data_IF_056820201260
#
_entry.id   IF_056820201260
#
_cell.length_a   1.000
_cell.length_b   1.000
_cell.length_c   1.000
_cell.angle_alpha   90.00
_cell.angle_beta   90.00
_cell.angle_gamma   90.00
#
_symmetry.space_group_name_H-M   'P 1'
#
loop_
_entity.id
_entity.type
_entity.pdbx_description
1 polymer ?
#
# COMPACT_ATOMS: atom_id res chain seq x y z
N UNK A 1 -7.99 30.66 -14.89
CA UNK A 1 -9.08 29.36 -14.74
C UNK A 1 -8.64 28.21 -15.25
N UNK A 2 -7.94 27.44 -15.73
CA UNK A 2 -7.20 26.33 -16.56
C UNK A 2 -6.65 25.20 -15.85
N UNK A 3 -5.98 25.76 -14.82
CA UNK A 3 -4.86 24.83 -14.18
C UNK A 3 -5.72 23.77 -13.01
N UNK A 4 -6.41 24.06 -12.35
CA UNK A 4 -7.25 23.33 -11.76
C UNK A 4 -7.86 22.23 -12.24
N UNK A 5 -8.37 22.00 -13.52
CA UNK A 5 -8.87 20.90 -14.21
C UNK A 5 -7.48 19.90 -14.63
N UNK A 6 -6.34 20.58 -15.04
CA UNK A 6 -5.27 19.29 -15.08
C UNK A 6 -4.88 18.66 -13.79
N UNK A 7 -5.31 19.25 -12.58
CA UNK A 7 -4.75 18.00 -11.66
C UNK A 7 -5.87 17.11 -11.07
N UNK A 8 -6.69 17.39 -11.28
CA UNK A 8 -8.16 16.67 -11.66
C UNK A 8 -7.93 15.36 -12.31
N UNK A 9 -7.69 15.87 -13.68
CA UNK A 9 -7.56 15.00 -14.54
C UNK A 9 -6.45 13.67 -14.20
N UNK A 10 -5.59 13.99 -13.65
CA UNK A 10 -4.29 13.62 -13.35
C UNK A 10 -4.56 12.97 -11.96
N UNK A 11 -5.10 13.13 -11.08
CA UNK A 11 -5.70 12.46 -9.89
C UNK A 11 -6.46 11.13 -10.32
N UNK A 12 -7.18 11.21 -11.66
CA UNK A 12 -8.38 10.13 -12.06
C UNK A 12 -7.66 8.81 -13.08
N UNK A 13 -6.88 9.78 -14.14
CA UNK A 13 -5.68 8.90 -14.16
C UNK A 13 -5.12 7.82 -13.29
N UNK A 14 -4.23 8.35 -12.56
CA UNK A 14 -3.79 7.04 -11.26
C UNK A 14 -4.83 6.57 -10.35
N UNK A 15 -6.23 7.07 -10.32
CA UNK A 15 -6.98 6.20 -10.08
C UNK A 15 -7.74 4.58 -11.04
N UNK A 16 -7.80 5.49 -11.98
CA UNK A 16 -8.40 4.33 -12.97
C UNK A 16 -7.13 3.08 -13.14
N UNK A 17 -5.60 3.63 -12.63
CA UNK A 17 -4.42 2.50 -13.02
C UNK A 17 -4.58 1.58 -11.92
N UNK A 18 -5.09 2.05 -10.42
CA UNK A 18 -5.02 1.36 -9.30
C UNK A 18 -6.41 -0.02 -9.33
N UNK A 19 -7.57 0.53 -9.99
CA UNK A 19 -8.87 -0.32 -10.26
C UNK A 19 -8.17 -1.43 -11.16
N UNK A 20 -8.00 -1.51 -11.72
CA UNK A 20 -7.63 -2.66 -13.04
C UNK A 20 -6.83 -4.26 -12.55
N UNK A 21 -6.18 -4.14 -11.33
CA UNK A 21 -5.81 -5.12 -10.75
C UNK A 21 -7.09 -6.03 -10.31
N UNK A 22 -6.73 -7.44 -11.07
CA UNK A 22 -7.77 -8.25 -10.96
C UNK A 22 -7.96 -8.76 -9.45
N UNK A 23 -9.13 -8.53 -8.90
CA UNK A 23 -9.22 -9.92 -7.67
C UNK A 23 -8.40 -11.00 -7.61
N UNK A 24 -7.26 -10.92 -6.87
CA UNK A 24 -6.59 -12.56 -6.25
C UNK A 24 -7.71 -13.25 -6.02
N UNK A 25 -8.64 -13.77 -6.71
CA UNK A 25 -9.22 -15.16 -5.66
C UNK A 25 -8.40 -15.84 -5.06
N UNK A 26 -8.57 -15.38 -3.81
CA UNK A 26 -7.79 -16.12 -2.84
C UNK A 26 -8.32 -17.77 -2.41
N UNK A 27 -7.70 -18.33 -2.67
CA UNK A 27 -8.39 -20.11 -2.76
C UNK A 27 -9.02 -20.15 -0.86
N UNK A 28 -10.22 -20.22 -1.28
CA UNK A 28 -10.88 -20.50 0.14
C UNK A 28 -10.87 -22.18 0.40
N UNK A 29 -9.89 -22.53 0.12
CA UNK A 29 -10.02 -23.93 0.73
C UNK A 29 -10.60 -24.15 2.13
N UNK A 30 -11.94 -24.54 2.05
CA UNK A 30 -12.24 -25.43 3.05
C UNK A 30 -12.44 -26.60 3.22
N UNK A 31 -11.36 -27.34 3.82
CA UNK A 31 -10.87 -28.19 3.84
C UNK A 31 -9.63 -27.93 5.25
N UNK A 32 -10.64 -28.29 6.34
CA UNK A 32 -9.50 -28.36 7.32
C UNK A 32 -9.32 -29.68 8.25
N UNK A 33 -8.38 -29.99 7.64
CA UNK A 33 -7.44 -31.43 8.10
C UNK A 33 -6.19 -31.21 8.16
N UNK A 34 -6.21 -31.14 9.44
CA UNK A 34 -4.26 -31.56 10.02
C UNK A 34 -2.95 -30.66 9.79
N UNK A 35 -3.06 -29.56 10.25
CA UNK A 35 -1.98 -28.51 9.89
C UNK A 35 -0.54 -28.99 11.32
N UNK A 36 -0.56 -30.29 11.78
CA UNK A 36 0.78 -30.67 12.69
C UNK A 36 0.89 -31.63 12.21
N UNK A 37 0.80 -32.38 11.22
CA UNK A 37 1.35 -33.63 10.94
C UNK A 37 2.44 -33.42 9.39
N UNK A 38 2.81 -31.96 9.25
CA UNK A 38 3.44 -31.80 7.73
C UNK A 38 4.65 -31.28 8.98
N UNK A 39 4.81 -31.26 9.88
CA UNK A 39 6.20 -30.57 10.30
C UNK A 39 7.02 -31.51 10.46
N UNK A 40 6.17 -32.60 10.98
CA UNK A 40 7.39 -33.65 11.50
C UNK A 40 8.07 -34.58 10.23
N UNK A 41 7.54 -34.31 9.37
CA UNK A 41 8.25 -35.10 8.33
C UNK A 41 9.53 -34.46 7.36
N UNK A 42 9.57 -32.96 7.37
CA UNK A 42 11.14 -32.25 7.50
C UNK A 42 11.72 -32.36 8.11
N UNK A 43 12.14 -32.63 9.40
CA UNK A 43 12.66 -33.20 10.26
C UNK A 43 13.75 -34.06 10.38
N UNK A 44 13.06 -34.86 9.76
CA UNK A 44 13.73 -36.12 9.69
C UNK A 44 14.55 -35.70 8.15
N UNK A 45 14.51 -35.12 7.04
CA UNK A 45 15.58 -35.12 6.03
C UNK A 45 16.63 -34.14 6.11
N UNK A 46 16.28 -33.56 7.51
CA UNK A 46 17.24 -32.17 7.86
C UNK A 46 18.45 -33.26 8.66
N UNK A 47 18.41 -34.04 8.99
CA UNK A 47 19.54 -35.33 9.68
C UNK A 47 20.73 -35.64 9.17
N UNK A 48 19.38 -36.31 7.88
CA UNK A 48 20.57 -36.98 6.48
C UNK A 48 21.57 -36.21 6.25
N UNK A 49 20.63 -34.92 5.97
CA UNK A 49 21.93 -33.85 5.29
C UNK A 49 23.53 -33.94 5.87
N UNK A 50 23.65 -33.98 7.26
CA UNK A 50 24.45 -33.13 8.10
C UNK A 50 26.09 -34.28 7.92
N UNK A 51 26.34 -35.21 7.10
CA UNK A 51 27.05 -36.27 7.21
C UNK A 51 28.16 -36.46 6.49
N UNK A 52 27.75 -35.34 5.21
CA UNK A 52 28.99 -34.85 4.05
C UNK A 52 29.21 -33.92 3.74
N UNK A 53 29.17 -32.49 4.23
CA UNK A 53 29.38 -31.49 3.83
C UNK A 53 31.10 -30.90 4.23
N UNK A 54 31.53 -30.80 3.32
CA UNK A 54 33.18 -30.09 3.50
C UNK A 54 33.02 -28.77 4.71
N UNK A 55 34.27 -29.37 5.42
CA UNK A 55 34.10 -27.89 6.21
C UNK A 55 34.28 -26.20 5.27
N UNK A 56 33.56 -25.73 5.56
CA UNK A 56 33.28 -24.22 5.46
C UNK A 56 35.11 -23.83 5.17
N UNK A 57 35.72 -23.47 4.33
CA UNK A 57 37.55 -22.53 4.53
C UNK A 57 37.55 -22.07 5.76
N UNK A 58 38.55 -22.27 6.36
CA UNK A 58 39.04 -20.89 7.42
C UNK A 58 39.17 -20.00 7.01
N UNK A 59 37.86 -19.37 7.71
CA UNK A 59 37.65 -17.53 8.08
C UNK A 59 39.17 -17.27 8.33
N UNK A 60 40.08 -17.52 7.25
CA UNK A 60 41.66 -16.26 7.09
C UNK A 60 41.37 -15.18 7.27
N UNK A 61 41.58 -14.86 8.83
CA UNK A 61 42.27 -14.14 9.04
C UNK A 61 41.14 -12.25 8.50
N UNK A 62 40.43 -11.64 9.35
CA UNK A 62 39.79 -10.36 9.40
C UNK A 62 41.05 -9.48 8.69
N UNK A 63 41.11 -9.66 7.37
CA UNK A 63 42.45 -8.49 7.13
C UNK A 63 42.10 -7.08 7.90
N UNK A 64 43.26 -6.41 8.57
CA UNK A 64 43.41 -5.40 8.74
C UNK A 64 42.50 -4.35 8.30
N UNK A 65 41.54 -3.48 8.80
CA UNK A 65 40.81 -2.33 8.00
C UNK A 65 41.37 -1.53 6.95
N UNK A 66 41.54 -2.09 6.28
CA UNK A 66 42.89 -1.17 4.82
C UNK A 66 42.37 0.04 5.29
N UNK A 67 43.17 0.65 5.59
CA UNK A 67 43.17 1.65 5.54
C UNK A 67 42.42 2.79 4.99
N UNK A 68 41.39 3.53 5.70
CA UNK A 68 40.83 5.00 5.37
C UNK A 68 41.83 5.47 4.06
N UNK A 69 41.13 5.20 2.68
CA UNK A 69 41.25 5.61 1.92
C UNK A 69 39.42 6.20 1.70
N UNK A 70 39.36 7.93 1.90
CA UNK A 70 37.69 7.89 1.44
C UNK A 70 37.49 7.67 0.35
N UNK A 71 36.42 6.81 0.16
CA UNK A 71 36.17 6.41 -1.05
C UNK A 71 34.78 7.29 -1.29
N UNK A 72 34.51 8.05 -0.52
CA UNK A 72 33.40 9.02 -0.61
C UNK A 72 34.28 10.16 -1.46
N UNK A 73 32.95 10.21 -2.96
CA UNK A 73 33.38 10.88 -3.90
C UNK A 73 34.45 10.18 -5.12
N UNK A 74 34.02 8.58 -5.53
CA UNK A 74 34.23 8.47 -6.55
C UNK A 74 32.85 8.68 -7.30
N UNK A 75 33.13 8.87 -8.33
CA UNK A 75 31.89 9.30 -9.67
C UNK A 75 31.20 7.72 -9.84
N UNK A 76 30.03 7.71 -10.12
CA UNK A 76 29.62 6.76 -10.67
C UNK A 76 28.72 6.44 -11.84
N UNK A 77 27.88 6.22 -12.65
CA UNK A 77 27.48 6.39 -14.02
C UNK A 77 25.86 7.24 -13.58
N UNK A 78 25.10 7.27 -12.13
CA UNK A 78 24.52 7.69 -11.35
C UNK A 78 25.04 9.13 -11.21
N UNK A 79 25.74 9.53 -11.17
CA UNK A 79 26.84 11.33 -11.32
C UNK A 79 26.84 11.79 -11.99
N UNK A 80 26.16 11.77 -13.41
CA UNK A 80 26.52 12.21 -14.49
C UNK A 80 25.64 13.46 -14.50
N UNK A 81 24.21 13.37 -14.13
CA UNK A 81 23.55 14.62 -13.85
C UNK A 81 23.51 15.34 -12.30
N UNK A 82 25.11 14.85 -11.87
CA UNK A 82 25.27 15.51 -10.25
C UNK A 82 25.68 16.88 -10.02
N UNK A 83 25.76 17.78 -11.28
CA UNK A 83 26.50 19.29 -11.57
C UNK A 83 25.12 20.09 -11.44
N UNK A 84 23.73 18.99 -12.03
CA UNK A 84 22.30 19.42 -12.19
C UNK A 84 21.21 19.38 -11.14
N UNK A 85 22.10 18.83 -10.26
CA UNK A 85 21.28 18.49 -9.12
C UNK A 85 19.93 17.46 -9.08
N UNK A 86 19.68 16.69 -10.60
CA UNK A 86 18.92 15.80 -10.61
C UNK A 86 19.23 14.35 -10.83
N UNK A 87 20.68 14.36 -10.09
CA UNK A 87 20.72 13.04 -9.87
C UNK A 87 20.34 11.94 -8.13
N UNK A 88 20.01 11.10 -8.05
CA UNK A 88 19.73 10.58 -7.29
C UNK A 88 20.99 9.58 -5.79
N UNK A 89 21.06 10.04 -5.08
CA UNK A 89 22.08 9.78 -4.23
C UNK A 89 22.07 8.22 -3.82
N UNK A 90 22.69 7.64 -3.88
CA UNK A 90 23.57 6.19 -3.65
C UNK A 90 23.66 6.28 -1.97
N UNK A 91 22.42 4.94 -1.63
CA UNK A 91 22.35 4.46 0.03
C UNK A 91 23.35 4.14 0.56
N UNK A 92 24.51 2.69 -0.24
CA UNK A 92 25.50 2.17 0.09
C UNK A 92 26.57 2.54 0.21
N UNK A 93 26.86 3.49 -0.60
CA UNK A 93 28.36 4.44 -0.45
C UNK A 93 28.25 5.55 0.71
N UNK A 94 27.01 5.99 0.98
CA UNK A 94 26.58 7.07 1.71
C UNK A 94 26.68 6.75 3.13
N UNK A 95 26.03 5.51 3.59
CA UNK A 95 25.50 4.95 4.49
C UNK A 95 26.97 4.04 5.45
N UNK A 96 28.01 2.93 4.28
CA UNK A 96 28.63 2.42 4.24
C UNK A 96 30.30 2.70 4.01
N UNK A 97 30.53 3.90 3.13
CA UNK A 97 31.61 4.28 2.81
C UNK A 97 31.71 2.92 1.53
N UNK A 98 30.92 2.10 0.96
CA UNK A 98 31.10 1.30 -0.17
C UNK A 98 29.88 1.01 -0.67
N UNK A 99 29.88 1.12 -2.03
CA UNK A 99 28.64 0.68 -2.82
C UNK A 99 29.36 -1.12 -3.60
N UNK A 100 28.85 -2.40 -3.59
CA UNK A 100 29.16 -3.11 -4.46
C UNK A 100 28.84 -2.99 -5.86
N UNK A 101 28.27 -2.38 -6.62
CA UNK A 101 27.79 -1.79 -8.22
C UNK A 101 29.61 -0.85 -8.34
N UNK A 102 30.20 0.01 -7.11
CA UNK A 102 31.56 0.63 -7.63
C UNK A 102 30.98 1.49 -8.56
N UNK A 103 31.46 2.02 -9.64
CA UNK A 103 31.83 3.07 -10.92
C UNK A 103 30.59 2.50 -11.52
N UNK A 104 29.75 1.30 -11.53
CA UNK A 104 28.95 1.06 -12.12
C UNK A 104 27.26 1.29 -11.36
N UNK A 105 27.56 2.22 -10.45
CA UNK A 105 25.91 2.00 -9.84
C UNK A 105 25.29 3.41 -10.54
N UNK A 106 24.10 2.98 -10.84
CA UNK A 106 22.97 3.94 -11.28
C UNK A 106 22.80 5.19 -9.98
N UNK A 107 23.20 5.13 -9.17
CA UNK A 107 22.64 6.15 -8.33
C UNK A 107 24.73 6.36 -7.80
N UNK A 108 24.45 8.84 -7.48
CA UNK A 108 25.02 9.34 -7.23
C UNK A 108 25.70 8.92 -5.99
N UNK A 109 27.50 8.78 -6.08
CA UNK A 109 28.75 8.53 -5.06
C UNK A 109 28.85 10.24 -4.82
N UNK A 110 28.36 11.38 -5.36
CA UNK A 110 29.04 12.17 -5.28
C UNK A 110 28.48 13.25 -4.13
N UNK A 111 27.40 12.75 -3.17
CA UNK A 111 26.86 13.26 -2.35
C UNK A 111 27.20 12.99 -0.76
N UNK A 112 27.92 13.52 -0.14
CA UNK A 112 29.02 12.91 1.20
C UNK A 112 28.20 13.16 2.36
N UNK A 113 27.69 14.39 1.81
CA UNK A 113 26.30 15.16 3.29
C UNK A 113 25.26 14.65 3.20
N UNK A 114 24.34 13.99 2.57
CA UNK A 114 23.22 13.68 2.20
C UNK A 114 23.05 12.99 3.54
N UNK A 115 22.08 13.14 4.66
CA UNK A 115 21.29 12.55 5.38
C UNK A 115 19.74 12.44 4.65
N UNK A 116 19.74 11.57 4.49
CA UNK A 116 18.01 11.20 4.33
C UNK A 116 17.60 10.89 5.97
N UNK A 117 16.75 11.98 6.25
CA UNK A 117 15.66 11.99 7.58
C UNK A 117 15.12 11.36 7.57
N UNK A 118 15.09 10.20 8.04
CA UNK A 118 13.99 9.22 8.46
C UNK A 118 13.08 10.11 9.21
N UNK A 119 11.71 9.83 9.31
CA UNK A 119 10.79 10.44 10.29
C UNK A 119 10.70 9.28 11.64
N UNK A 120 10.60 9.88 12.47
CA UNK A 120 10.77 9.63 13.97
C UNK A 120 9.61 8.32 14.08
N UNK A 121 9.32 7.38 15.24
CA UNK A 121 8.82 6.49 15.41
C UNK A 121 7.49 7.03 15.91
N UNK A 122 7.68 8.28 16.34
CA UNK A 122 6.83 8.96 17.08
C UNK A 122 5.85 10.06 15.56
N UNK A 123 6.69 10.49 14.77
CA UNK A 123 5.90 10.75 13.66
C UNK A 123 5.16 10.26 12.61
N UNK A 124 5.61 8.95 12.24
CA UNK A 124 5.05 7.55 11.61
C UNK A 124 3.57 6.89 12.29
N UNK A 125 3.85 7.17 13.76
CA UNK A 125 2.76 7.03 14.94
C UNK A 125 1.59 7.94 14.91
N UNK A 126 1.89 9.32 14.64
CA UNK A 126 0.92 10.52 14.31
C UNK A 126 0.26 10.44 12.90
N UNK A 127 1.45 9.94 12.08
CA UNK A 127 0.46 9.96 10.69
C UNK A 127 -0.19 8.33 10.73
N UNK A 128 -0.23 7.66 10.98
CA UNK A 128 -0.96 6.45 10.73
C UNK A 128 -2.22 6.66 11.98
N UNK A 129 -2.18 7.39 13.01
CA UNK A 129 -3.61 7.90 13.82
C UNK A 129 -4.44 9.02 12.97
N UNK A 130 -3.70 10.01 11.76
CA UNK A 130 -4.47 10.73 11.38
C UNK A 130 -5.02 10.03 10.53
N UNK A 131 -4.15 9.17 9.51
CA UNK A 131 -4.96 8.39 9.15
C UNK A 131 -6.13 7.63 9.58
N UNK A 132 -6.06 6.66 10.44
CA UNK A 132 -7.11 6.29 11.41
C UNK A 132 -8.43 7.13 11.15
N UNK A 133 -7.77 8.07 12.11
CA UNK A 133 -9.24 8.44 11.68
C UNK A 133 -10.14 9.47 10.94
N UNK A 134 -9.09 9.51 9.67
CA UNK A 134 -10.03 10.10 8.40
C UNK A 134 -10.51 8.86 8.37
N UNK A 135 -10.14 7.86 8.24
CA UNK A 135 -11.45 6.67 7.85
C UNK A 135 -12.40 6.96 8.92
N UNK A 136 -12.17 6.38 9.87
CA UNK A 136 -13.13 6.38 10.46
C UNK A 136 -14.23 7.72 10.20
N UNK A 137 -14.13 8.98 10.43
CA UNK A 137 -14.59 9.98 10.13
C UNK A 137 -15.44 9.77 8.68
N UNK A 138 -14.94 8.87 7.38
CA UNK A 138 -15.50 8.69 6.46
C UNK A 138 -16.38 8.11 6.68
N UNK A 139 -16.39 6.81 7.23
CA UNK A 139 -17.43 5.58 7.55
C UNK A 139 -18.44 6.30 8.14
N UNK A 140 -18.01 7.01 9.35
CA UNK A 140 -19.35 7.65 9.82
C UNK A 140 -20.36 8.66 9.04
N UNK A 141 -19.71 9.25 8.39
CA UNK A 141 -20.08 9.57 7.07
C UNK A 141 -21.29 9.14 5.92
N UNK A 142 -20.67 7.88 5.74
CA UNK A 142 -20.40 6.84 4.82
C UNK A 142 -22.47 6.73 5.55
N UNK A 143 -22.01 6.12 7.04
CA UNK A 143 -23.02 5.57 7.72
C UNK A 143 -24.69 6.26 7.70
N UNK A 144 -24.08 7.73 8.05
CA UNK A 144 -25.01 8.87 8.10
C UNK A 144 -25.88 9.00 7.31
N UNK A 145 -24.88 9.16 5.71
CA UNK A 145 -25.90 9.27 4.50
C UNK A 145 -26.48 7.72 4.07
N UNK A 146 -26.30 6.69 4.40
CA UNK A 146 -27.39 5.89 4.17
C UNK A 146 -28.70 5.43 5.04
N UNK A 147 -27.96 6.45 6.65
CA UNK A 147 -29.53 6.18 7.36
C UNK A 147 -30.19 7.62 6.95
N UNK A 148 -29.88 8.47 6.22
CA UNK A 148 -30.64 9.45 5.78
C UNK A 148 -31.23 9.01 4.43
N UNK A 149 -30.68 7.93 3.13
CA UNK A 149 -31.63 7.66 2.33
C UNK A 149 -32.33 6.32 2.66
N UNK A 150 -32.49 5.98 3.81
CA UNK A 150 -33.15 4.67 4.35
C UNK A 150 -34.47 5.80 4.61
N UNK A 151 -34.44 7.36 5.41
CA UNK A 151 -35.05 7.89 5.58
C UNK A 151 -36.33 8.42 4.94
N UNK A 152 -35.80 8.91 3.87
CA UNK A 152 -35.98 9.35 2.57
C UNK A 152 -36.66 8.56 2.07
N UNK A 153 -36.43 6.99 2.02
CA UNK A 153 -37.36 6.80 1.12
C UNK A 153 -38.50 5.94 2.22
N UNK A 154 -38.26 5.39 3.09
CA UNK A 154 -39.87 5.69 4.38
C UNK A 154 -40.67 6.30 3.73
N UNK A 155 -40.40 8.04 3.78
CA UNK A 155 -41.06 9.05 3.21
C UNK A 155 -41.98 8.97 2.30
N UNK A 156 -41.25 8.23 1.43
CA UNK A 156 -41.39 8.55 -0.04
C UNK A 156 -42.23 6.80 0.06
N UNK A 157 -41.98 5.94 -0.03
CA UNK A 157 -43.01 4.80 0.60
C UNK A 157 -44.43 5.73 1.62
N UNK A 158 -44.37 6.09 2.08
CA UNK A 158 -45.38 6.61 2.90
C UNK A 158 -46.45 7.60 1.92
N UNK A 159 -45.83 8.62 1.64
CA UNK A 159 -46.27 9.30 0.45
C UNK A 159 -47.35 8.65 -0.75
N UNK A 160 -46.26 7.26 -0.96
CA UNK A 160 -47.10 6.38 -2.33
C UNK A 160 -48.36 6.14 -1.51
N UNK A 161 -48.09 5.50 -0.33
CA UNK A 161 -48.92 4.40 -0.07
C UNK A 161 -50.54 5.65 0.21
N UNK A 162 -50.15 6.55 1.06
CA UNK A 162 -51.27 7.59 0.59
C UNK A 162 -51.73 8.48 -0.39
N UNK A 163 -51.21 8.49 -1.65
CA UNK A 163 -51.24 8.38 -2.67
C UNK A 163 -52.61 7.40 -3.37
N UNK A 164 -51.95 6.65 -3.29
CA UNK A 164 -52.73 4.91 -3.60
C UNK A 164 -54.23 4.44 -2.50
N UNK A 165 -54.09 5.47 -1.42
CA UNK A 165 -55.13 5.53 -1.05
C UNK A 165 -56.38 6.23 -0.82
N UNK A 166 -55.32 7.51 -1.69
CA UNK A 166 -56.41 8.61 -2.51
C UNK A 166 -56.98 8.13 -3.63
N UNK A 167 -56.71 7.78 -4.39
CA UNK A 167 -56.93 7.57 -5.59
C UNK A 167 -58.32 6.12 -5.31
N UNK A 168 -58.06 5.23 -4.40
CA UNK A 168 -58.66 4.21 -4.26
C UNK A 168 -60.01 5.05 -3.82
N UNK A 169 -60.18 5.91 -2.76
CA UNK A 169 -61.23 6.66 -2.69
C UNK A 169 -62.29 7.48 -3.75
N UNK A 170 -61.14 8.04 -4.33
CA UNK A 170 -61.77 8.70 -5.30
C UNK A 170 -62.38 7.68 -6.64
N UNK A 171 -61.97 6.33 -6.80
CA UNK A 171 -62.31 5.60 -7.52
C UNK A 171 -63.33 4.77 -7.19
N UNK A 172 -63.62 4.66 -5.63
CA UNK A 172 -64.86 3.91 -5.43
C UNK A 172 -65.95 5.14 -5.23
N UNK A 173 -65.66 6.73 -5.31
CA UNK A 173 -66.71 7.57 -5.16
C UNK A 173 -67.10 7.99 -6.57
N UNK A 174 -66.39 7.90 -7.67
CA UNK A 174 -66.43 7.57 -8.78
C UNK A 174 -67.13 6.68 -9.62
N UNK A 175 -67.57 5.49 -8.93
CA UNK A 175 -67.49 4.05 -9.38
C UNK A 175 -69.00 3.40 -8.35
N UNK A 176 -70.40 4.73 -7.99
CA UNK A 176 -70.94 3.98 -7.50
C UNK A 176 -71.22 2.57 -7.59
N UNK A 177 -71.73 1.75 -7.48
CA UNK A 177 -72.63 0.43 -7.75
C UNK A 177 -73.68 0.15 -8.71
N UNK A 178 -73.25 -0.07 -9.81
CA UNK A 178 -74.93 0.09 -10.88
C UNK A 178 -75.11 -0.94 -9.99
N UNK A 179 -76.06 -1.31 -9.30
CA UNK A 179 -77.31 -1.88 -8.79
C UNK A 179 -78.36 -2.19 -9.29
#
# INVERSE_FOLDING_TARGET
EDSSSDLEKQVDAVAQRVTRLPPMELPTSSDDESSSDLWSDLEGQVEAAKQDMPPPPPIGEWGEPRGSSSLCGRPSLGSALHAEGACTPCRFEKTGGFCHNGDQCEFCHLHPDYKRKHPSKQARDRAKARLRRAMEQEQQQQEEELRRQQELERQQEEQRRRQQQQQQRQHKQLHPIIC
#
